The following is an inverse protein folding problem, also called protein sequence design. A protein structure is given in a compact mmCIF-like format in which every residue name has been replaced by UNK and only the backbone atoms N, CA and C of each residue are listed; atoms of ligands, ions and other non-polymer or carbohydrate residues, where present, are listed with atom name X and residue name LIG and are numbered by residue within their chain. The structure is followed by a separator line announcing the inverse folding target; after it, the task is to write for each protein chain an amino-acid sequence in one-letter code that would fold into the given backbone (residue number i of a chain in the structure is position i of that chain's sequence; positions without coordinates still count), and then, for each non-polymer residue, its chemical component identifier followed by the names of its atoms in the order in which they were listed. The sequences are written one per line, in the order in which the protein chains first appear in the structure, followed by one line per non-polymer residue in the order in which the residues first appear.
data_IF_275970374517
#
_entry.id   IF_275970374517
#
_cell.length_a   1.000
_cell.length_b   1.000
_cell.length_c   1.000
_cell.angle_alpha   90.00
_cell.angle_beta   90.00
_cell.angle_gamma   90.00
#
_symmetry.space_group_name_H-M   'P 1'
#
loop_
_entity.id
_entity.type
_entity.pdbx_description
1 polymer ?
#
# COMPACT_ATOMS: atom_id res chain seq x y z
N UNK A 1 -6.95 23.71 -27.83
CA UNK A 1 -8.51 22.50 -27.18
C UNK A 1 -7.86 22.17 -26.21
N UNK A 2 -7.63 22.06 -24.95
CA UNK A 2 -6.94 21.98 -23.78
C UNK A 2 -8.26 20.80 -22.97
N UNK A 3 -8.56 19.54 -23.20
CA UNK A 3 -9.07 18.24 -22.97
C UNK A 3 -8.20 17.59 -22.08
N UNK A 4 -8.46 16.99 -20.61
CA UNK A 4 -8.40 15.74 -20.05
C UNK A 4 -7.08 15.18 -19.96
N UNK A 5 -5.94 15.83 -19.73
CA UNK A 5 -4.82 14.51 -19.62
C UNK A 5 -5.22 14.07 -18.15
N UNK A 6 -5.96 14.71 -17.07
CA UNK A 6 -5.86 13.82 -15.29
C UNK A 6 -7.14 13.12 -15.20
N UNK A 7 -7.58 12.11 -16.18
CA UNK A 7 -8.42 10.98 -16.28
C UNK A 7 -8.06 10.38 -15.03
N UNK A 8 -8.90 10.59 -14.07
CA UNK A 8 -8.45 9.60 -12.77
C UNK A 8 -8.30 7.84 -13.28
N UNK A 9 -7.95 6.85 -12.95
CA UNK A 9 -8.33 5.40 -13.22
C UNK A 9 -9.61 5.10 -13.12
N UNK A 10 -10.94 4.80 -13.57
CA UNK A 10 -12.10 4.13 -13.18
C UNK A 10 -12.14 3.28 -12.43
N UNK A 11 -13.43 3.73 -11.84
CA UNK A 11 -12.52 2.79 -9.85
C UNK A 11 -13.47 1.04 -10.34
N UNK A 12 -14.04 1.06 -11.71
CA UNK A 12 -14.07 -0.23 -11.66
C UNK A 12 -13.00 -1.45 -12.50
N UNK A 13 -11.38 -0.36 -12.67
CA UNK A 13 -10.82 -0.85 -13.71
C UNK A 13 -9.82 -1.90 -12.21
N UNK A 14 -10.19 -3.37 -12.56
CA UNK A 14 -9.27 -4.36 -11.91
C UNK A 14 -7.84 -4.47 -11.84
N UNK A 15 -7.53 -3.79 -13.17
CA UNK A 15 -5.81 -4.90 -13.49
C UNK A 15 -4.92 -3.71 -13.03
N UNK A 16 -3.88 -4.93 -13.01
CA UNK A 16 -2.17 -3.91 -12.10
C UNK A 16 -2.04 -2.82 -13.12
N UNK A 17 -1.91 -1.40 -12.27
CA UNK A 17 -1.51 -0.35 -12.52
C UNK A 17 -0.38 -0.15 -13.93
N UNK A 18 0.28 -0.85 -13.91
CA UNK A 18 1.63 -1.07 -15.04
C UNK A 18 0.55 -1.53 -16.73
N UNK A 19 -0.12 -2.69 -16.36
CA UNK A 19 -0.97 -2.68 -17.76
C UNK A 19 -1.90 -1.43 -17.94
N UNK A 20 -2.96 -1.08 -16.98
CA UNK A 20 -3.55 0.14 -17.15
C UNK A 20 -2.51 1.20 -18.12
N UNK A 21 -1.40 1.36 -17.44
CA UNK A 21 -0.06 2.41 -17.70
C UNK A 21 0.24 2.02 -19.46
N UNK A 22 0.49 0.64 -19.37
CA UNK A 22 0.48 0.06 -20.98
C UNK A 22 -0.05 0.33 -22.29
N UNK A 23 -1.28 0.27 -21.49
CA UNK A 23 -2.71 0.30 -22.46
C UNK A 23 -3.33 1.65 -22.87
N UNK A 24 -2.90 2.47 -21.50
CA UNK A 24 -3.26 4.12 -21.64
C UNK A 24 -2.63 4.75 -22.80
N UNK A 25 -0.79 4.22 -22.84
CA UNK A 25 0.11 4.81 -23.68
C UNK A 25 0.43 4.22 -24.46
N UNK A 26 -0.08 3.22 -24.83
CA UNK A 26 -0.45 2.25 -26.05
C UNK A 26 1.23 1.51 -26.18
N UNK A 27 1.54 0.67 -25.68
CA UNK A 27 2.75 0.12 -25.42
C UNK A 27 2.45 -1.17 -25.01
N UNK A 28 3.48 -2.46 -25.47
CA UNK A 28 3.21 -3.52 -25.15
C UNK A 28 4.27 -3.73 -23.77
N UNK A 29 3.74 -4.39 -23.07
CA UNK A 29 4.46 -4.81 -21.95
C UNK A 29 4.59 -6.24 -21.16
N UNK A 30 4.92 -7.22 -21.73
CA UNK A 30 5.18 -8.41 -21.62
C UNK A 30 5.07 -8.94 -20.33
N UNK A 31 3.94 -9.84 -19.42
CA UNK A 31 4.25 -10.23 -18.40
C UNK A 31 4.02 -11.67 -17.80
N UNK A 32 3.86 -12.29 -16.93
CA UNK A 32 3.88 -13.53 -16.35
C UNK A 32 3.20 -13.23 -14.94
N UNK A 33 2.26 -14.26 -14.81
CA UNK A 33 1.50 -14.12 -13.70
C UNK A 33 2.30 -15.23 -12.71
N UNK A 34 2.79 -14.38 -11.35
CA UNK A 34 3.52 -15.49 -10.08
C UNK A 34 2.68 -15.23 -9.10
N UNK A 35 2.80 -16.23 -8.40
CA UNK A 35 1.79 -16.71 -7.49
C UNK A 35 2.49 -15.93 -6.03
N UNK A 36 3.73 -16.19 -6.00
CA UNK A 36 4.47 -15.48 -4.44
C UNK A 36 5.24 -14.17 -4.68
N UNK A 37 5.00 -13.49 -5.63
CA UNK A 37 5.35 -12.01 -5.80
C UNK A 37 4.13 -10.95 -5.81
N UNK A 38 4.67 -9.98 -4.57
CA UNK A 38 3.62 -8.61 -4.50
C UNK A 38 2.95 -8.32 -5.80
N UNK A 39 2.04 -8.34 -5.84
CA UNK A 39 1.03 -8.14 -7.15
C UNK A 39 0.51 -9.32 -7.73
N UNK A 40 1.32 -10.19 -7.58
CA UNK A 40 0.71 -11.34 -8.76
C UNK A 40 1.47 -11.19 -9.82
N UNK A 41 2.04 -10.70 -10.81
CA UNK A 41 2.68 -10.27 -11.86
C UNK A 41 3.90 -10.25 -11.63
N UNK A 42 4.85 -10.64 -13.01
CA UNK A 42 6.32 -9.60 -13.30
C UNK A 42 6.24 -9.21 -14.73
N UNK A 43 6.79 -7.92 -14.66
CA UNK A 43 6.60 -7.05 -16.15
C UNK A 43 8.45 -7.20 -16.59
N UNK A 44 8.18 -7.42 -18.17
CA UNK A 44 9.61 -7.12 -19.02
C UNK A 44 9.96 -5.47 -17.98
N UNK A 45 11.11 -5.41 -17.65
CA UNK A 45 11.52 -4.36 -17.32
C UNK A 45 11.92 -2.99 -18.57
N UNK A 46 12.47 -3.91 -20.06
CA UNK A 46 12.99 -3.32 -20.84
C UNK A 46 11.67 -2.75 -22.00
N UNK A 47 10.67 -3.65 -21.33
CA UNK A 47 9.54 -2.83 -22.22
C UNK A 47 8.78 -1.67 -21.57
N UNK A 48 8.74 -2.18 -20.06
CA UNK A 48 8.40 -0.64 -19.84
C UNK A 48 8.94 0.69 -19.58
N UNK A 49 10.22 0.41 -19.76
CA UNK A 49 11.36 1.84 -20.03
C UNK A 49 11.54 2.19 -21.18
N UNK A 50 11.08 1.13 -22.66
CA UNK A 50 10.89 1.60 -23.66
C UNK A 50 9.75 2.47 -24.02
N UNK A 51 8.35 1.84 -23.11
CA UNK A 51 6.91 2.34 -23.55
C UNK A 51 7.00 4.10 -22.59
N UNK A 52 7.76 3.88 -21.22
CA UNK A 52 7.94 5.05 -20.64
C UNK A 52 8.24 6.48 -21.79
N UNK A 53 9.42 5.59 -22.22
CA UNK A 53 10.30 7.29 -23.05
C UNK A 53 10.73 7.32 -24.21
N UNK A 54 9.22 6.59 -24.96
CA UNK A 54 9.23 6.32 -26.55
C UNK A 54 10.22 5.67 -27.16
N UNK A 55 11.35 4.82 -26.83
CA UNK A 55 12.51 4.24 -26.88
C UNK A 55 12.42 2.95 -27.49
N UNK A 56 13.71 3.01 -28.51
CA UNK A 56 13.96 1.65 -28.90
C UNK A 56 14.46 0.28 -27.55
N UNK A 57 14.37 -0.77 -28.12
CA UNK A 57 14.50 -1.72 -27.04
C UNK A 57 16.00 -2.06 -26.42
N UNK A 58 16.82 -1.25 -27.57
CA UNK A 58 18.64 -1.13 -27.64
C UNK A 58 18.19 -0.01 -26.30
N UNK A 59 18.14 1.11 -26.52
CA UNK A 59 17.86 1.98 -25.68
C UNK A 59 17.06 2.29 -24.47
N UNK A 60 16.76 1.34 -24.43
CA UNK A 60 15.87 0.85 -23.19
C UNK A 60 16.53 -0.08 -22.12
N UNK A 61 17.32 -1.03 -22.84
CA UNK A 61 18.10 -2.04 -22.34
C UNK A 61 19.59 -1.14 -21.65
N UNK A 62 19.95 -0.39 -22.11
CA UNK A 62 21.18 0.40 -22.13
C UNK A 62 20.85 1.20 -21.03
N UNK A 63 19.69 2.05 -20.52
CA UNK A 63 18.95 2.74 -19.80
C UNK A 63 18.93 1.50 -18.55
N UNK A 64 18.13 0.40 -18.73
CA UNK A 64 18.42 -0.41 -17.60
C UNK A 64 19.77 -0.91 -16.89
N UNK A 65 20.78 -1.02 -18.08
CA UNK A 65 22.08 -1.26 -17.90
C UNK A 65 22.65 -0.64 -16.26
N UNK A 66 22.12 0.76 -17.00
CA UNK A 66 22.70 1.40 -15.88
C UNK A 66 21.49 2.07 -14.83
N UNK A 67 20.66 1.72 -14.72
CA UNK A 67 19.75 2.00 -13.27
C UNK A 67 20.42 0.46 -12.62
N UNK A 68 20.51 -0.52 -13.20
CA UNK A 68 20.75 -2.01 -12.43
C UNK A 68 21.76 -1.77 -11.79
N UNK A 69 22.92 -0.82 -12.27
CA UNK A 69 23.99 -0.88 -11.31
C UNK A 69 24.15 0.03 -10.22
N UNK A 70 23.01 1.16 -10.57
CA UNK A 70 23.03 2.54 -9.43
C UNK A 70 22.45 2.14 -8.03
N UNK A 71 21.01 0.98 -8.19
CA UNK A 71 19.95 0.60 -7.43
C UNK A 71 19.94 -0.70 -6.75
N UNK A 72 19.48 -0.94 -6.10
CA UNK A 72 19.08 -2.74 -5.64
C UNK A 72 17.85 -3.00 -6.23
N UNK A 73 17.69 -2.89 -7.52
CA UNK A 73 15.99 -3.14 -7.76
C UNK A 73 15.90 -4.29 -8.17
N UNK A 74 15.13 -4.99 -7.22
CA UNK A 74 14.87 -6.67 -7.59
C UNK A 74 13.85 -7.22 -9.12
N UNK A 75 14.71 -7.95 -9.53
CA UNK A 75 14.64 -8.91 -10.93
C UNK A 75 15.25 -10.26 -11.07
N UNK A 76 14.06 -10.67 -11.97
CA UNK A 76 14.35 -12.16 -11.96
C UNK A 76 14.31 -12.33 -13.82
N UNK A 77 15.43 -12.74 -13.87
CA UNK A 77 15.55 -13.43 -15.83
C UNK A 77 14.47 -14.55 -16.09
N UNK A 78 13.17 -13.87 -16.87
CA UNK A 78 12.52 -15.26 -17.66
C UNK A 78 12.51 -15.33 -19.31
N UNK A 79 12.24 -16.15 -19.52
CA UNK A 79 11.90 -16.20 -21.44
C UNK A 79 10.86 -14.97 -21.78
N UNK A 80 11.70 -14.19 -22.94
CA UNK A 80 10.64 -13.02 -23.59
C UNK A 80 10.55 -13.64 -24.70
N UNK A 81 9.06 -13.84 -25.15
CA UNK A 81 8.87 -13.37 -26.64
C UNK A 81 8.41 -12.40 -27.45
N UNK A 82 9.54 -12.06 -28.49
CA UNK A 82 10.04 -10.95 -29.28
C UNK A 82 9.01 -11.30 -30.63
N UNK A 83 8.70 -10.21 -30.84
CA UNK A 83 8.00 -10.25 -31.99
C UNK A 83 8.56 -10.32 -33.50
N UNK A 84 9.88 -11.08 -33.31
CA UNK A 84 10.77 -11.82 -34.17
C UNK A 84 10.32 -13.26 -34.11
N UNK A 85 9.17 -13.65 -32.97
CA UNK A 85 9.05 -14.90 -32.85
C UNK A 85 9.97 -15.85 -32.11
N UNK A 86 11.21 -15.24 -31.65
CA UNK A 86 12.52 -15.87 -30.84
C UNK A 86 12.15 -15.26 -29.77
N UNK A 87 12.72 -16.20 -28.84
CA UNK A 87 12.63 -16.55 -27.00
C UNK A 87 14.21 -15.87 -26.83
N UNK A 88 14.12 -15.16 -26.10
CA UNK A 88 15.43 -14.51 -25.40
C UNK A 88 14.77 -14.21 -24.06
N UNK A 89 16.38 -13.84 -22.86
CA UNK A 89 16.11 -14.26 -21.68
C UNK A 89 15.75 -12.44 -21.48
N UNK A 90 15.13 -11.91 -20.48
CA UNK A 90 14.96 -10.35 -20.16
C UNK A 90 14.82 -10.26 -18.81
N UNK A 91 15.08 -9.55 -18.26
CA UNK A 91 14.69 -8.95 -16.77
C UNK A 91 13.52 -9.12 -16.59
N UNK A 92 12.61 -9.28 -15.54
CA UNK A 92 11.28 -9.12 -15.41
C UNK A 92 10.98 -8.82 -13.77
N UNK A 93 10.23 -7.87 -13.40
CA UNK A 93 10.26 -7.40 -11.88
C UNK A 93 9.01 -7.08 -11.46
N UNK A 94 8.44 -6.93 -10.24
CA UNK A 94 6.96 -6.54 -9.55
C UNK A 94 6.99 -5.03 -10.25
N UNK A 95 5.74 -4.85 -10.20
CA UNK A 95 4.91 -3.73 -10.31
C UNK A 95 5.73 -2.99 -9.72
N UNK A 96 5.72 -2.53 -8.30
CA UNK A 96 6.43 -1.62 -7.09
C UNK A 96 7.80 -1.30 -8.02
N UNK A 97 8.82 -2.49 -8.47
CA UNK A 97 10.41 -2.48 -8.92
C UNK A 97 10.18 -1.38 -10.65
N UNK A 98 8.67 -2.07 -11.14
CA UNK A 98 9.00 -0.59 -12.16
C UNK A 98 8.27 0.56 -11.95
N UNK A 99 7.83 0.98 -11.01
CA UNK A 99 7.35 1.96 -10.34
C UNK A 99 8.87 2.94 -10.12
N UNK A 100 9.88 2.42 -9.14
CA UNK A 100 11.01 2.78 -9.10
C UNK A 100 11.93 3.05 -10.26
N UNK A 101 11.54 2.04 -11.18
CA UNK A 101 12.50 2.42 -12.45
C UNK A 101 11.71 3.72 -13.19
N UNK A 102 10.52 4.17 -13.36
CA UNK A 102 10.02 5.23 -13.59
C UNK A 102 10.82 6.61 -13.06
N UNK A 103 10.57 6.75 -11.52
CA UNK A 103 10.70 7.28 -10.64
C UNK A 103 12.47 7.89 -11.09
N UNK A 104 13.17 7.08 -11.65
CA UNK A 104 14.35 7.13 -11.63
C UNK A 104 15.45 7.52 -13.25
N UNK A 105 13.98 7.42 -13.93
CA UNK A 105 14.43 8.19 -15.26
C UNK A 105 13.93 9.41 -15.18
N UNK A 106 15.24 10.32 -15.54
CA UNK A 106 15.47 11.76 -16.12
C UNK A 106 13.82 12.10 -16.97
N UNK A 107 13.34 12.80 -16.40
CA UNK A 107 12.21 13.68 -17.11
C UNK A 107 12.91 14.52 -18.20
N UNK A 108 13.05 14.68 -19.12
CA UNK A 108 14.00 15.67 -20.46
C UNK A 108 12.92 16.67 -21.29
N UNK A 109 13.34 17.84 -21.95
CA UNK A 109 12.07 18.28 -22.71
C UNK A 109 11.73 17.61 -24.08
N UNK A 110 12.62 16.52 -24.03
CA UNK A 110 12.53 15.31 -25.63
C UNK A 110 11.32 14.31 -25.17
N UNK A 111 10.67 14.38 -23.67
CA UNK A 111 10.51 13.06 -23.29
C UNK A 111 9.00 13.60 -22.41
N UNK A 112 8.16 14.62 -23.37
CA UNK A 112 6.81 15.09 -22.59
C UNK A 112 5.88 13.69 -22.32
N UNK A 113 6.20 12.55 -22.53
CA UNK A 113 4.96 11.79 -22.53
C UNK A 113 5.82 11.27 -21.14
N UNK A 114 6.59 10.86 -20.61
CA UNK A 114 7.37 10.31 -19.40
C UNK A 114 7.29 11.54 -18.11
N UNK A 115 6.67 13.00 -18.20
CA UNK A 115 6.33 13.92 -17.59
C UNK A 115 4.82 13.78 -17.24
N UNK A 116 3.25 13.36 -18.20
CA UNK A 116 2.50 12.89 -18.18
C UNK A 116 2.51 11.81 -17.61
N UNK A 117 2.92 10.94 -17.68
CA UNK A 117 2.67 9.95 -17.22
C UNK A 117 3.44 9.69 -15.66
N UNK A 118 4.31 10.54 -15.27
CA UNK A 118 4.87 11.22 -14.18
C UNK A 118 3.56 11.67 -13.22
N UNK A 119 2.74 12.50 -13.80
CA UNK A 119 1.34 13.51 -13.17
C UNK A 119 0.61 12.05 -12.90
N UNK A 120 0.52 11.25 -13.96
CA UNK A 120 -0.55 9.88 -14.09
C UNK A 120 -0.31 9.48 -13.27
N UNK A 121 0.76 8.53 -12.80
CA UNK A 121 1.21 7.69 -11.67
C UNK A 121 0.93 8.36 -10.31
N UNK A 122 1.66 9.91 -10.47
CA UNK A 122 1.12 10.57 -8.82
C UNK A 122 -0.06 10.75 -8.56
N UNK A 123 -1.19 11.19 -9.62
CA UNK A 123 -2.73 11.64 -9.44
C UNK A 123 -3.63 10.15 -9.31
N UNK A 124 -2.79 9.06 -10.28
CA UNK A 124 -3.13 7.68 -9.83
C UNK A 124 -2.99 6.98 -8.38
N UNK A 125 -1.73 7.54 -7.63
CA UNK A 125 -1.63 7.22 -6.46
C UNK A 125 0.02 6.28 -6.36
N UNK A 126 0.18 5.98 -7.93
CA UNK A 126 1.06 4.59 -7.95
C UNK A 126 1.80 3.78 -7.15
N UNK A 127 1.45 4.04 -5.93
CA UNK A 127 1.52 3.17 -3.96
C UNK A 127 0.16 2.83 -4.40
N UNK A 128 -0.38 2.53 -5.23
CA UNK A 128 -1.81 2.01 -5.68
C UNK A 128 -1.54 1.08 -5.98
N UNK A 129 -0.75 0.26 -6.33
CA UNK A 129 -0.99 -1.11 -6.90
C UNK A 129 -1.18 -2.44 -5.72
N UNK A 130 -0.51 -2.01 -4.66
CA UNK A 130 -0.51 -2.89 -4.08
C UNK A 130 -2.06 -2.79 -2.62
N UNK A 131 -2.93 -1.52 -3.41
CA UNK A 131 -4.08 -1.14 -2.28
C UNK A 131 -5.36 -2.23 -2.39
N UNK A 132 -5.67 -3.24 -3.03
CA UNK A 132 -6.48 -4.13 -3.55
C UNK A 132 -6.93 -5.14 -2.25
N UNK A 133 -5.88 -5.52 -1.72
CA UNK A 133 -6.18 -6.88 -0.58
C UNK A 133 -6.12 -6.53 0.86
N UNK A 134 -5.64 -5.38 1.20
CA UNK A 134 -5.46 -5.05 2.89
C UNK A 134 -5.79 -3.66 2.87
N UNK A 135 -6.80 -4.19 3.64
CA UNK A 135 -8.53 -3.26 3.38
C UNK A 135 -8.10 -1.82 4.38
N UNK A 136 -6.81 -1.02 5.06
CA UNK A 136 -6.73 -0.72 6.22
C UNK A 136 -5.15 -0.08 5.85
N UNK A 137 -4.23 -1.02 4.68
CA UNK A 137 -3.10 -0.36 4.24
C UNK A 137 -2.70 0.53 2.93
N UNK A 138 -2.83 1.53 2.94
CA UNK A 138 -2.23 2.86 2.52
C UNK A 138 -2.50 4.21 2.81
N UNK A 139 -1.20 4.98 2.73
CA UNK A 139 -1.22 6.68 2.40
C UNK A 139 0.38 6.90 2.66
N UNK A 140 1.17 6.04 3.50
CA UNK A 140 2.17 6.06 3.68
C UNK A 140 3.52 4.97 3.43
N UNK A 141 3.17 3.97 2.61
CA UNK A 141 4.12 2.81 2.43
C UNK A 141 5.40 2.48 2.40
N UNK A 142 5.57 4.04 1.88
CA UNK A 142 7.03 4.33 1.57
C UNK A 142 8.03 4.76 2.58
N UNK A 143 7.56 4.83 4.04
CA UNK A 143 8.43 5.48 4.79
C UNK A 143 9.50 4.73 5.32
N UNK A 144 9.52 3.30 4.97
CA UNK A 144 10.34 2.35 5.64
C UNK A 144 10.95 1.32 5.25
N UNK A 145 10.98 1.08 3.83
CA UNK A 145 11.48 0.47 3.05
C UNK A 145 13.63 0.67 3.35
N UNK A 146 14.25 -0.42 3.87
CA UNK A 146 15.51 -0.25 4.22
C UNK A 146 16.32 0.49 2.54
N UNK A 147 15.61 0.59 1.54
CA UNK A 147 15.98 1.10 0.17
C UNK A 147 15.94 2.46 -0.17
N UNK A 148 14.93 3.49 0.41
CA UNK A 148 14.61 4.40 0.57
C UNK A 148 15.41 5.87 1.10
N UNK A 149 15.89 6.24 0.76
CA UNK A 149 16.69 7.56 1.10
C UNK A 149 15.77 8.20 2.17
N UNK A 150 16.51 9.10 3.00
CA UNK A 150 15.47 9.71 3.97
C UNK A 150 15.08 11.16 3.49
N UNK A 151 15.45 11.48 2.29
CA UNK A 151 14.82 12.70 1.47
C UNK A 151 13.34 12.26 0.79
N UNK A 152 13.61 11.18 0.34
CA UNK A 152 12.59 10.21 -0.27
C UNK A 152 11.25 10.34 0.61
N UNK A 153 11.55 9.37 1.76
CA UNK A 153 10.45 9.53 2.44
C UNK A 153 10.01 10.44 3.22
N UNK A 154 10.64 11.21 3.45
CA UNK A 154 10.37 13.15 4.36
C UNK A 154 9.81 13.57 3.04
N UNK A 155 9.71 13.43 1.53
CA UNK A 155 8.79 13.96 0.84
C UNK A 155 7.45 13.23 1.20
N UNK A 156 7.35 11.72 1.03
CA UNK A 156 6.04 10.56 1.12
C UNK A 156 5.95 11.43 2.41
N UNK A 157 6.03 11.65 3.93
CA UNK A 157 5.27 12.20 5.10
C UNK A 157 4.72 13.68 4.45
N UNK A 158 4.99 14.63 4.03
CA UNK A 158 4.98 15.74 3.51
C UNK A 158 3.48 15.51 2.57
N UNK A 159 3.75 14.94 1.27
CA UNK A 159 2.59 14.52 0.42
C UNK A 159 1.58 13.97 1.02
N UNK A 160 1.25 12.91 2.23
CA UNK A 160 0.31 12.69 3.08
C UNK A 160 -0.02 13.56 3.68
N UNK A 161 0.67 14.25 4.39
CA UNK A 161 0.18 15.47 5.50
C UNK A 161 -0.75 16.67 4.48
N UNK A 162 -0.03 16.41 3.75
CA UNK A 162 -0.89 17.42 2.48
C UNK A 162 -2.24 17.44 2.00
N UNK A 163 -2.35 16.09 1.25
CA UNK A 163 -3.72 15.40 1.47
C UNK A 163 -4.27 15.35 2.51
N UNK A 164 -4.19 14.73 3.75
CA UNK A 164 -5.05 14.89 5.00
C UNK A 164 -5.11 16.59 5.39
N UNK A 165 -4.71 17.88 5.33
CA UNK A 165 -4.96 18.68 5.47
C UNK A 165 -5.34 19.37 4.73
N UNK A 166 -5.43 18.98 3.23
CA UNK A 166 -6.38 19.41 2.47
C UNK A 166 -7.95 18.40 2.82
N UNK A 167 -8.55 17.70 3.39
CA UNK A 167 -9.56 16.74 3.91
C UNK A 167 -9.82 17.48 5.06
N UNK A 168 -9.34 18.51 5.69
CA UNK A 168 -9.28 19.10 7.35
C UNK A 168 -9.43 18.26 8.07
N UNK A 169 -7.58 17.63 7.76
CA UNK A 169 -7.57 16.78 9.15
C UNK A 169 -6.68 17.39 10.24
N UNK A 170 -6.92 17.50 11.47
CA UNK A 170 -5.74 18.20 12.37
C UNK A 170 -4.19 17.54 12.41
N UNK A 171 -3.39 18.47 12.63
CA UNK A 171 -2.38 18.43 12.76
C UNK A 171 -2.06 17.27 13.74
N UNK A 172 -2.86 17.05 15.22
CA UNK A 172 -2.44 16.06 15.77
C UNK A 172 -2.96 14.46 15.36
N UNK A 173 -4.57 14.71 14.50
CA UNK A 173 -4.88 13.76 14.36
C UNK A 173 -3.52 12.61 13.19
N UNK A 174 -2.83 13.65 12.14
CA UNK A 174 -2.10 13.62 11.26
C UNK A 174 -0.57 12.76 12.08
N UNK A 175 -0.30 13.40 13.49
CA UNK A 175 0.86 13.19 13.47
C UNK A 175 0.14 11.73 14.31
N UNK A 176 -0.66 11.52 14.72
CA UNK A 176 -1.10 10.03 15.32
C UNK A 176 -1.41 9.04 14.49
N UNK A 177 -1.59 9.14 12.88
CA UNK A 177 -1.97 8.85 11.65
C UNK A 177 -0.68 7.70 11.08
N UNK A 178 0.48 9.45 11.21
CA UNK A 178 1.74 8.67 10.84
C UNK A 178 2.78 7.44 11.83
N UNK A 179 2.26 7.93 13.11
CA UNK A 179 2.94 7.02 13.84
C UNK A 179 2.19 5.44 14.14
N UNK A 180 0.51 5.89 13.24
CA UNK A 180 0.11 4.41 13.11
C UNK A 180 0.71 3.81 11.97
N UNK A 181 0.99 4.24 11.08
CA UNK A 181 1.77 4.27 9.95
C UNK A 181 2.59 2.87 10.45
N UNK A 182 3.67 3.46 10.59
CA UNK A 182 5.17 3.21 11.16
C UNK A 182 4.47 2.05 12.14
N UNK A 183 3.92 1.93 12.89
CA UNK A 183 3.31 0.61 13.88
C UNK A 183 3.29 -0.15 13.07
N UNK A 184 1.71 -0.30 12.03
CA UNK A 184 1.16 -1.28 11.53
C UNK A 184 2.06 -1.87 10.42
N UNK A 185 3.66 -1.34 9.97
CA UNK A 185 4.07 -1.92 9.79
C UNK A 185 5.48 -2.83 10.20
N UNK A 186 5.67 -2.29 11.39
CA UNK A 186 6.33 -3.32 12.15
C UNK A 186 5.37 -4.73 12.59
N UNK A 187 4.16 -4.36 12.73
CA UNK A 187 3.12 -5.55 12.96
C UNK A 187 3.09 -6.41 12.00
N UNK A 188 3.30 -6.01 10.72
CA UNK A 188 3.51 -6.64 9.08
C UNK A 188 4.39 -7.61 9.41
N UNK A 189 5.78 -7.04 9.82
CA UNK A 189 6.74 -7.58 9.13
C UNK A 189 7.19 -8.48 10.82
N UNK A 190 6.57 -8.38 11.85
CA UNK A 190 6.30 -9.32 13.03
C UNK A 190 5.36 -10.92 12.41
N UNK A 191 4.43 -10.29 11.53
CA UNK A 191 3.46 -11.60 11.05
C UNK A 191 4.33 -12.24 9.97
N UNK A 192 5.06 -11.70 9.52
CA UNK A 192 6.05 -12.77 8.46
C UNK A 192 7.01 -13.52 9.17
N UNK A 193 8.18 -12.29 10.02
CA UNK A 193 8.87 -13.46 10.84
C UNK A 193 8.06 -14.31 11.51
N UNK A 194 7.30 -14.14 11.98
CA UNK A 194 6.26 -15.69 13.15
C UNK A 194 5.71 -16.58 12.30
N UNK A 195 5.65 -16.17 10.98
CA UNK A 195 4.86 -17.49 10.31
C UNK A 195 5.58 -17.98 8.88
N UNK A 196 5.93 -19.05 9.14
CA UNK A 196 6.35 -19.76 7.62
C UNK A 196 5.67 -19.54 6.65
N UNK A 197 6.32 -19.17 5.19
CA UNK A 197 5.73 -18.68 3.58
C UNK A 197 4.54 -17.95 4.24
N UNK A 198 4.31 -17.23 4.80
CA UNK A 198 3.07 -15.68 5.34
C UNK A 198 2.22 -15.94 3.97
N UNK A 199 1.47 -16.10 3.46
CA UNK A 199 0.14 -15.69 2.89
C UNK A 199 -0.51 -14.37 3.18
N UNK A 200 -0.28 -13.52 1.47
CA UNK A 200 -1.00 -12.60 1.82
C UNK A 200 -2.35 -12.70 2.45
N UNK A 201 -3.35 -13.58 3.01
CA UNK A 201 -4.76 -13.16 3.34
C UNK A 201 -4.58 -13.71 5.18
N UNK A 202 -2.72 -13.34 5.20
CA UNK A 202 -2.54 -13.44 6.92
C UNK A 202 -2.95 -12.43 7.37
N UNK A 203 -2.29 -11.26 6.86
CA UNK A 203 -2.41 -9.71 6.68
C UNK A 203 -4.29 -9.67 7.27
N UNK A 204 -4.61 -9.37 6.31
CA UNK A 204 -6.37 -9.50 5.99
C UNK A 204 -7.02 -10.13 6.98
N UNK A 205 -6.94 -10.93 7.46
CA UNK A 205 -7.36 -12.28 8.49
C UNK A 205 -6.59 -10.79 10.10
N UNK A 206 -5.72 -10.87 10.41
CA UNK A 206 -4.84 -10.28 11.28
C UNK A 206 -5.68 -9.13 11.82
N UNK A 207 -5.28 -8.22 10.65
CA UNK A 207 -6.27 -6.66 10.89
C UNK A 207 -8.04 -7.32 11.14
N UNK A 208 -8.96 -8.11 10.41
CA UNK A 208 -9.82 -8.61 10.90
C UNK A 208 -9.83 -8.40 12.36
N UNK A 209 -8.85 -9.33 12.94
CA UNK A 209 -8.82 -9.86 14.35
C UNK A 209 -8.70 -8.71 15.51
N UNK A 210 -8.03 -7.66 15.11
CA UNK A 210 -7.87 -6.46 15.52
C UNK A 210 -8.66 -6.38 15.87
N UNK A 211 -9.79 -5.56 14.33
CA UNK A 211 -10.95 -4.54 14.59
C UNK A 211 -11.94 -5.68 15.51
N UNK A 212 -12.11 -6.95 15.01
CA UNK A 212 -13.04 -8.00 16.16
C UNK A 212 -12.81 -7.77 17.51
N UNK A 213 -11.16 -8.05 17.79
CA UNK A 213 -10.65 -7.82 19.15
C UNK A 213 -10.78 -6.37 19.88
N UNK A 214 -10.56 -5.75 19.51
CA UNK A 214 -10.35 -4.52 19.88
C UNK A 214 -11.95 -3.65 19.69
N UNK A 215 -12.64 -3.24 19.36
CA UNK A 215 -13.83 -2.79 18.20
C UNK A 215 -14.86 -3.37 18.26
N UNK A 216 -15.09 -4.78 18.74
CA UNK A 216 -15.97 -5.53 18.67
C UNK A 216 -17.13 -5.81 17.14
N UNK A 217 -16.39 -5.23 16.20
CA UNK A 217 -16.97 -4.96 14.50
C UNK A 217 -16.14 -5.63 13.72
N UNK A 218 -16.51 -6.21 12.67
CA UNK A 218 -15.82 -6.68 11.64
C UNK A 218 -15.46 -5.61 10.66
N UNK A 219 -14.50 -5.65 9.36
CA UNK A 219 -13.99 -4.78 9.09
C UNK A 219 -15.03 -3.69 7.57
N UNK A 220 -16.60 -4.71 7.72
CA UNK A 220 -17.79 -4.40 6.97
C UNK A 220 -18.57 -3.59 8.02
N UNK A 221 -18.34 -3.49 8.90
CA UNK A 221 -19.42 -3.16 10.03
C UNK A 221 -18.82 -1.38 10.48
N UNK A 222 -17.56 -1.73 10.45
CA UNK A 222 -16.78 -0.41 10.44
C UNK A 222 -17.10 0.25 9.46
N UNK A 223 -17.21 0.31 8.22
CA UNK A 223 -17.14 0.80 7.08
C UNK A 223 -18.42 1.67 7.13
N UNK A 224 -19.32 -0.17 7.39
CA UNK A 224 -21.17 1.01 7.37
C UNK A 224 -21.26 2.13 8.27
N UNK A 225 -20.39 1.98 9.92
CA UNK A 225 -20.75 2.79 10.63
C UNK A 225 -19.90 3.91 10.16
N UNK A 226 -18.76 4.09 9.41
CA UNK A 226 -18.40 5.55 8.97
C UNK A 226 -18.85 6.07 7.35
N UNK A 227 -19.69 5.47 7.16
CA UNK A 227 -20.57 5.41 5.74
C UNK A 227 -19.46 5.73 4.21
N UNK A 228 -18.95 4.43 4.29
CA UNK A 228 -17.22 4.82 3.73
C UNK A 228 -18.02 3.84 2.45
N UNK A 229 -17.12 4.36 1.40
CA UNK A 229 -17.59 3.47 0.05
C UNK A 229 -16.29 1.81 0.03
N UNK A 230 -16.66 0.87 -0.19
CA UNK A 230 -15.62 0.06 -0.18
C UNK A 230 -14.33 0.03 -0.44
N UNK A 231 -13.61 1.36 -1.01
CA UNK A 231 -12.29 1.69 -1.32
C UNK A 231 -11.58 2.50 -0.42
N UNK A 232 -12.07 3.26 0.18
CA UNK A 232 -11.72 4.27 1.19
C UNK A 232 -11.13 3.51 2.35
N UNK A 233 -10.08 4.07 2.93
CA UNK A 233 -8.78 3.56 3.96
C UNK A 233 -9.69 4.13 5.24
N UNK A 234 -10.52 3.01 6.32
CA UNK A 234 -10.77 2.97 7.29
C UNK A 234 -10.39 3.81 8.45
N UNK A 235 -8.52 3.60 8.27
CA UNK A 235 -8.07 4.39 9.43
C UNK A 235 -7.79 5.60 9.12
N UNK A 236 -8.25 5.98 7.40
CA UNK A 236 -8.56 7.73 7.56
C UNK A 236 -9.42 8.59 8.07
N UNK A 237 -10.22 7.74 8.30
CA UNK A 237 -11.59 8.31 8.71
C UNK A 237 -12.25 7.90 10.29
N UNK A 238 -10.97 6.94 11.15
CA UNK A 238 -11.22 6.85 12.19
C UNK A 238 -10.64 8.14 13.32
N UNK A 239 -11.43 8.13 14.47
CA UNK A 239 -11.39 9.11 15.58
C UNK A 239 -9.53 9.05 15.93
N UNK A 240 -9.63 10.53 16.93
CA UNK A 240 -8.19 10.55 17.47
C UNK A 240 -7.97 8.87 18.04
N UNK A 241 -8.59 8.78 19.12
CA UNK A 241 -8.59 7.76 20.49
C UNK A 241 -8.56 6.28 19.77
N UNK A 242 -9.71 6.49 18.67
CA UNK A 242 -9.53 5.01 17.86
C UNK A 242 -8.50 4.65 16.98
N UNK A 243 -7.60 5.87 16.48
CA UNK A 243 -6.36 5.40 16.04
C UNK A 243 -5.14 5.12 17.27
N UNK A 244 -5.13 5.84 18.77
CA UNK A 244 -4.55 5.49 19.53
C UNK A 244 -4.73 3.82 19.88
N UNK A 245 -5.55 3.42 20.45
CA UNK A 245 -5.94 2.59 20.77
C UNK A 245 -5.52 1.24 19.15
N UNK A 246 -6.10 1.23 18.31
CA UNK A 246 -5.35 0.59 17.30
C UNK A 246 -4.22 0.49 17.16
N UNK A 247 -3.70 1.40 16.90
CA UNK A 247 -1.63 1.58 17.14
C UNK A 247 -1.20 0.88 18.48
N UNK A 248 -2.15 1.00 19.71
CA UNK A 248 -0.82 0.24 20.83
C UNK A 248 -1.85 -1.03 20.46
N UNK A 249 -3.10 -2.01 20.06
CA UNK A 249 -3.36 -3.11 19.87
C UNK A 249 -2.02 -3.37 18.94
N UNK A 250 -2.05 -2.99 17.89
CA UNK A 250 -0.98 -3.60 17.02
C UNK A 250 0.16 -3.48 17.59
N UNK A 251 0.54 -3.19 18.31
CA UNK A 251 2.15 -2.93 19.13
C UNK A 251 2.77 -3.87 20.24
N UNK A 252 1.22 -4.01 21.05
CA UNK A 252 1.17 -5.18 21.71
C UNK A 252 1.30 -6.86 20.97
N UNK A 253 0.54 -6.69 19.82
CA UNK A 253 0.57 -7.59 18.85
C UNK A 253 1.95 -8.00 18.59
N UNK A 254 2.97 -7.28 18.13
CA UNK A 254 4.23 -7.10 16.99
C UNK A 254 5.12 -8.06 18.71
N UNK A 255 5.24 -7.53 19.80
CA UNK A 255 5.57 -7.75 20.83
C UNK A 255 5.37 -9.03 21.34
N UNK A 256 4.24 -9.57 21.64
CA UNK A 256 3.49 -11.15 21.95
C UNK A 256 4.20 -11.99 20.72
N UNK A 257 3.88 -11.16 19.11
CA UNK A 257 4.27 -12.20 18.16
C UNK A 257 6.31 -12.35 17.92
N UNK A 258 6.82 -11.33 18.51
CA UNK A 258 8.30 -11.50 18.76
C UNK A 258 8.73 -12.58 19.70
N UNK A 259 7.93 -12.69 20.89
CA UNK A 259 8.25 -13.10 21.79
C UNK A 259 8.23 -14.90 21.61
N UNK A 260 7.41 -15.15 20.55
CA UNK A 260 6.99 -16.48 19.86
C UNK A 260 8.02 -16.69 19.11
N UNK A 261 7.94 -18.65 18.85
CA UNK A 261 8.45 -19.28 17.57
C UNK A 261 7.98 -19.08 16.83
N UNK A 262 8.42 -20.13 16.04
CA UNK A 262 7.96 -19.96 14.44
C UNK A 262 5.59 -20.17 14.61
N UNK A 263 5.17 -19.97 14.66
CA UNK A 263 3.91 -20.26 14.49
C UNK A 263 3.34 -20.49 13.60
N UNK A 264 1.78 -21.48 13.57
CA UNK A 264 0.54 -21.15 12.53
C UNK A 264 -0.04 -19.86 12.24
N UNK A 265 -0.84 -19.92 11.07
CA UNK A 265 -1.47 -18.54 11.27
C UNK A 265 -2.65 -18.52 11.74
N UNK A 266 -3.09 -19.66 12.50
CA UNK A 266 -3.86 -19.76 13.61
C UNK A 266 -3.71 -19.51 14.72
N UNK A 267 -2.22 -19.50 15.07
CA UNK A 267 -2.11 -19.19 16.21
C UNK A 267 -1.66 -17.73 16.15
N UNK A 268 -0.87 -16.91 15.38
CA UNK A 268 -0.79 -15.64 15.20
C UNK A 268 -2.15 -14.96 15.33
N UNK A 269 -3.11 -15.34 14.71
CA UNK A 269 -4.32 -14.80 14.59
C UNK A 269 -4.91 -14.47 15.90
N UNK A 270 -4.43 -15.85 16.79
CA UNK A 270 -5.27 -15.85 18.09
C UNK A 270 -4.49 -14.80 18.75
N UNK A 271 -3.26 -14.99 19.07
CA UNK A 271 -2.55 -13.67 19.26
C UNK A 271 -3.01 -12.43 19.52
N UNK A 272 -3.00 -11.89 18.25
CA UNK A 272 -3.42 -10.43 17.45
C UNK A 272 -4.84 -10.04 18.31
N UNK A 273 -5.97 -11.28 18.06
CA UNK A 273 -7.46 -10.98 18.81
C UNK A 273 -7.04 -11.34 20.34
N UNK A 274 -6.10 -11.69 20.99
CA UNK A 274 -5.96 -11.93 22.37
C UNK A 274 -5.70 -10.62 23.04
N UNK A 275 -4.37 -9.83 21.89
CA UNK A 275 -3.72 -8.42 22.41
C UNK A 275 -5.33 -7.43 22.37
N UNK A 276 -5.80 -8.06 21.19
CA UNK A 276 -6.63 -6.37 20.89
C UNK A 276 -8.08 -6.57 22.24
N UNK A 277 -8.45 -7.80 22.24
CA UNK A 277 -9.71 -7.98 23.13
C UNK A 277 -9.52 -7.71 24.68
N UNK A 278 -7.96 -7.67 25.26
CA UNK A 278 -7.75 -7.00 26.68
C UNK A 278 -7.77 -5.63 26.39
N UNK A 279 -7.28 -4.64 25.18
CA UNK A 279 -7.07 -3.82 25.11
C UNK A 279 -8.15 -2.82 24.79
N UNK A 280 -9.43 -3.50 24.05
CA UNK A 280 -11.15 -3.56 24.20
C UNK A 280 -11.63 -2.90 25.35
N UNK A 281 -11.59 -3.47 26.74
CA UNK A 281 -11.65 -3.15 27.74
C UNK A 281 -11.61 -2.04 28.26
N UNK A 282 -10.54 -1.42 27.66
CA UNK A 282 -10.35 0.55 28.32
C UNK A 282 -10.37 1.26 27.09
N UNK A 283 -10.82 0.94 25.99
CA UNK A 283 -11.03 1.18 25.19
C UNK A 283 -12.60 1.42 25.23
N UNK A 284 -13.31 0.89 25.67
CA UNK A 284 -14.82 1.05 25.84
C UNK A 284 -15.22 1.72 27.19
N UNK A 285 -14.52 1.61 28.11
CA UNK A 285 -14.11 2.85 29.36
C UNK A 285 -14.10 3.86 28.96
N UNK A 286 -13.24 4.57 28.16
CA UNK A 286 -13.23 6.08 27.74
C UNK A 286 -14.24 6.27 26.32
N UNK A 287 -14.71 5.27 25.94
CA UNK A 287 -15.85 5.32 24.92
C UNK A 287 -17.00 6.11 25.64
N UNK A 288 -17.01 4.97 26.99
CA UNK A 288 -18.59 5.54 27.79
C UNK A 288 -18.08 6.73 28.94
N UNK A 289 -16.91 6.70 29.25
CA UNK A 289 -16.50 8.17 29.61
C UNK A 289 -16.83 9.18 29.36
N UNK A 290 -15.89 9.53 27.75
CA UNK A 290 -16.55 10.42 26.68
C UNK A 290 -17.83 10.97 25.91
N UNK A 291 -18.31 9.79 26.07
CA UNK A 291 -20.11 10.16 25.86
C UNK A 291 -19.72 9.57 24.41
N UNK A 292 -18.98 9.37 23.38
CA UNK A 292 -19.04 8.80 22.55
C UNK A 292 -18.34 7.80 21.61
N UNK A 293 -18.66 7.38 20.37
CA UNK A 293 -18.38 6.33 20.19
C UNK A 293 -17.08 6.85 19.38
N UNK A 294 -15.60 5.78 19.56
CA UNK A 294 -14.55 6.28 19.75
C UNK A 294 -13.93 6.34 18.00
N UNK A 295 -14.46 5.45 17.19
CA UNK A 295 -14.53 5.35 15.12
C UNK A 295 -15.14 6.46 15.08
N UNK A 296 -16.15 6.46 15.10
CA UNK A 296 -17.11 7.78 13.92
C UNK A 296 -17.17 9.19 15.04
N UNK A 297 -16.28 9.05 16.34
CA UNK A 297 -16.43 10.81 17.23
C UNK A 297 -17.78 11.40 17.15
N UNK A 298 -19.30 10.05 16.88
CA UNK A 298 -20.22 10.48 17.40
C UNK A 298 -20.97 10.46 18.51
N UNK A 299 -21.76 10.97 19.41
CA UNK A 299 -22.05 10.58 20.39
C UNK A 299 -22.53 9.13 20.75
N UNK A 300 -22.66 8.82 21.99
CA UNK A 300 -23.58 7.15 21.94
C UNK A 300 -24.65 7.61 22.75
N UNK A 301 -25.48 7.04 21.40
CA UNK A 301 -27.24 7.16 21.48
C UNK A 301 -27.45 7.64 23.31
N UNK A 302 -27.87 8.59 23.85
CA UNK A 302 -28.03 8.69 25.40
C UNK A 302 -29.31 7.85 25.80
N UNK A 303 -29.11 6.49 26.71
CA UNK A 303 -29.92 5.93 27.05
C UNK A 303 -31.49 6.64 27.22
N UNK A 304 -32.40 6.82 26.31
CA UNK A 304 -33.72 7.41 27.11
C UNK A 304 -33.73 7.11 28.71
N UNK A 305 -33.65 8.62 29.34
CA UNK A 305 -34.20 8.21 30.34
C UNK A 305 -35.53 7.75 30.94
#
# INVERSE_FOLDING_TARGET
MTADLVTSIPQEDKRPLPLIVAEKWNFPLQHYQHFDVDGGYLYAVQDWIAGLTESNTTKAAEMWRKLKKQTRISNTSLPYSAGDGKTYKRDFANAKSLFLIAQKLRVTHEREQLSVIHEFLAASGAFVDERRTDLDNTDLVVVVSPSISLDDAETLIHAGMDKWRREGKSEEWMQLRIQGIVTRKQFTEALKAAVLNAPRSLFIDATEKVYMGLWKRTTAQLRGDLDLEEKANLRDHFGEYALIYTRLAEKVSTDQLGDADIVTIKQATAIVYTAAKVISKQAQATSKLLGIDLITERPLLAKGK
#
